data_IF_815531346466
#
_entry.id   IF_815531346466
#
_cell.length_a   1.000
_cell.length_b   1.000
_cell.length_c   1.000
_cell.angle_alpha   90.00
_cell.angle_beta   90.00
_cell.angle_gamma   90.00
#
_symmetry.space_group_name_H-M   'P 1'
#
loop_
_entity.id
_entity.type
_entity.pdbx_description
1 polymer ?
#
# COMPACT_ATOMS: atom_id res chain seq x y z
N UNK A 1 -22.15 -0.28 7.24
CA UNK A 1 -20.68 -0.35 6.03
C UNK A 1 -19.82 1.15 5.75
N UNK A 2 -19.21 1.64 6.31
CA UNK A 2 -18.74 3.03 5.67
C UNK A 2 -18.32 2.83 4.29
N UNK A 3 -18.82 3.60 3.40
CA UNK A 3 -18.89 4.00 2.05
C UNK A 3 -17.63 3.94 1.65
N UNK A 4 -17.23 2.74 0.10
CA UNK A 4 -16.17 2.50 -0.11
C UNK A 4 -15.30 3.65 -0.44
N UNK A 5 -15.61 5.10 -0.65
CA UNK A 5 -14.77 6.33 -0.77
C UNK A 5 -14.22 7.13 0.09
N UNK A 6 -13.66 6.31 1.54
CA UNK A 6 -13.54 7.33 2.49
C UNK A 6 -12.21 8.03 2.28
N UNK A 7 -12.10 9.05 2.96
CA UNK A 7 -10.60 10.00 3.18
C UNK A 7 -9.39 8.38 2.89
N UNK A 8 -9.61 8.00 4.38
CA UNK A 8 -8.45 6.95 4.22
C UNK A 8 -8.06 5.87 3.13
N UNK A 9 -9.53 5.12 2.73
CA UNK A 9 -9.18 4.99 1.53
C UNK A 9 -8.10 5.58 0.68
N UNK A 10 -8.64 6.97 0.50
CA UNK A 10 -7.88 7.73 -1.05
C UNK A 10 -6.09 7.87 -0.77
N UNK A 11 -6.07 8.34 0.45
CA UNK A 11 -5.09 8.64 0.89
C UNK A 11 -4.07 7.41 1.38
N UNK A 12 -4.32 5.75 1.48
CA UNK A 12 -3.72 4.56 1.74
C UNK A 12 -3.51 4.31 0.29
N UNK A 13 -4.68 4.59 -0.78
CA UNK A 13 -3.72 4.67 -2.42
C UNK A 13 -2.76 5.45 -2.81
N UNK A 14 -2.92 6.09 -2.35
CA UNK A 14 -2.19 7.75 -3.17
C UNK A 14 -0.72 7.01 -2.37
N UNK A 15 -0.54 6.70 -0.82
CA UNK A 15 0.67 5.99 -0.47
C UNK A 15 0.81 4.86 -0.79
N UNK A 16 0.28 4.12 -1.23
CA UNK A 16 0.47 2.62 -2.10
C UNK A 16 1.09 3.01 -3.25
N UNK A 17 0.45 3.63 -4.24
CA UNK A 17 1.13 4.37 -5.27
C UNK A 17 2.64 4.41 -5.10
N UNK A 18 2.90 5.64 -4.14
CA UNK A 18 4.23 6.20 -4.08
C UNK A 18 5.50 4.88 -3.99
N UNK A 19 5.16 3.94 -3.27
CA UNK A 19 5.16 3.04 -2.87
C UNK A 19 5.90 1.99 -3.89
N UNK A 20 4.64 2.14 -4.31
CA UNK A 20 4.64 0.85 -6.54
C UNK A 20 6.13 2.22 -7.11
N UNK A 21 5.64 3.06 -7.58
CA UNK A 21 6.49 3.63 -8.23
C UNK A 21 8.40 3.35 -7.80
N UNK A 22 8.66 3.37 -6.13
CA UNK A 22 9.76 3.79 -5.66
C UNK A 22 10.05 2.48 -5.66
N UNK A 23 9.87 1.83 -4.66
CA UNK A 23 10.12 0.25 -4.39
C UNK A 23 10.70 -0.53 -5.09
N UNK A 24 10.31 -0.59 -6.17
CA UNK A 24 11.45 -1.25 -7.13
C UNK A 24 13.17 -1.32 -6.89
N UNK A 25 13.98 0.01 -6.16
CA UNK A 25 15.04 0.63 -6.38
C UNK A 25 15.84 0.04 -4.79
N UNK A 26 14.76 0.77 -3.74
CA UNK A 26 15.24 0.35 -2.30
C UNK A 26 13.46 0.39 -1.09
N UNK A 27 13.34 0.60 -0.10
CA UNK A 27 12.70 0.67 0.30
C UNK A 27 12.49 2.15 0.78
N UNK A 28 11.40 2.56 0.79
CA UNK A 28 10.67 3.98 1.10
C UNK A 28 10.69 4.41 2.51
N UNK A 29 10.87 5.49 3.16
CA UNK A 29 10.71 5.81 4.01
C UNK A 29 9.34 7.14 3.90
N UNK A 30 8.34 6.74 5.09
CA UNK A 30 7.01 7.23 5.30
C UNK A 30 6.97 8.77 5.31
N UNK A 31 8.64 9.21 6.06
CA UNK A 31 8.63 11.24 6.01
C UNK A 31 8.82 11.14 4.31
N UNK A 32 9.46 10.63 3.71
CA UNK A 32 9.54 10.82 2.07
C UNK A 32 7.95 11.06 1.43
N UNK A 33 7.16 9.87 1.60
CA UNK A 33 5.61 9.96 1.28
C UNK A 33 4.95 11.17 1.87
N UNK A 34 5.10 11.37 3.04
CA UNK A 34 4.38 12.56 3.92
C UNK A 34 4.78 13.93 3.38
N UNK A 35 6.22 14.49 3.05
CA UNK A 35 6.26 15.31 2.81
C UNK A 35 5.77 15.66 0.96
N UNK A 36 5.90 14.47 -0.23
CA UNK A 36 5.45 13.91 -1.36
C UNK A 36 4.00 14.31 -1.44
N UNK A 37 2.90 13.49 -0.34
CA UNK A 37 2.08 14.10 -0.86
C UNK A 37 0.91 14.99 0.50
N UNK A 38 1.93 15.54 1.41
CA UNK A 38 1.53 16.89 2.60
C UNK A 38 1.20 16.18 3.67
N UNK A 39 0.89 14.65 4.14
CA UNK A 39 0.39 13.85 4.86
C UNK A 39 1.04 13.83 6.00
N UNK A 40 0.69 14.39 7.52
CA UNK A 40 1.41 13.75 8.59
C UNK A 40 2.20 12.37 8.58
N UNK A 41 3.15 12.42 9.27
CA UNK A 41 3.93 11.47 9.43
C UNK A 41 3.11 9.94 10.36
N UNK A 42 2.58 10.55 11.93
CA UNK A 42 1.75 9.65 12.43
C UNK A 42 0.29 8.85 11.80
N UNK A 43 0.03 10.09 11.04
CA UNK A 43 -1.23 9.34 10.58
C UNK A 43 -0.71 8.44 9.45
N UNK A 44 0.26 8.53 8.42
CA UNK A 44 0.95 7.48 7.55
C UNK A 44 1.24 6.12 8.12
N UNK A 45 2.08 6.34 9.22
CA UNK A 45 2.55 5.09 10.41
C UNK A 45 0.87 4.46 11.03
N UNK A 46 -0.11 5.03 10.76
CA UNK A 46 -1.42 4.66 11.37
C UNK A 46 -1.78 3.90 10.18
N UNK A 47 -1.72 4.41 8.99
CA UNK A 47 -2.27 3.68 7.82
C UNK A 47 -1.11 2.18 7.71
N UNK A 48 -0.36 2.41 7.48
CA UNK A 48 0.91 1.43 7.14
C UNK A 48 1.06 0.30 8.32
N UNK A 49 0.64 0.74 9.38
CA UNK A 49 0.52 -0.27 11.04
C UNK A 49 -1.02 -1.05 9.92
N UNK A 50 -1.97 -0.38 9.70
CA UNK A 50 -2.68 -1.30 8.78
C UNK A 50 -2.75 -2.53 7.45
N UNK A 51 -1.86 -1.75 6.76
CA UNK A 51 -1.78 -2.38 5.68
C UNK A 51 -0.64 -3.56 5.68
N UNK A 52 0.62 -3.11 6.90
CA UNK A 52 1.08 -4.37 7.43
C UNK A 52 0.45 -5.66 7.72
N UNK A 53 -0.68 -5.61 8.53
CA UNK A 53 -1.06 -6.31 9.66
C UNK A 53 -1.98 -7.48 8.13
N UNK A 54 -2.37 -6.67 6.96
CA UNK A 54 -2.61 -7.16 6.03
C UNK A 54 -2.11 -7.89 4.67
N UNK A 55 -0.96 -7.81 5.04
CA UNK A 55 0.29 -7.93 4.51
C UNK A 55 0.04 -7.40 3.22
N UNK A 56 0.03 -5.83 2.83
CA UNK A 56 0.31 -5.99 1.48
C UNK A 56 1.59 -4.54 1.72
N UNK A 57 2.17 -4.44 2.86
CA UNK A 57 3.28 -4.00 2.93
C UNK A 57 4.21 -4.50 4.23
N UNK A 58 5.68 -4.71 4.08
CA UNK A 58 6.90 -4.55 4.67
C UNK A 58 7.66 -3.60 5.46
N UNK A 59 8.18 -4.18 6.26
CA UNK A 59 8.87 -2.56 6.69
C UNK A 59 10.39 -3.53 6.83
N UNK A 60 11.15 -2.45 6.30
CA UNK A 60 12.53 -2.61 6.63
C UNK A 60 13.39 -1.89 7.27
N UNK A 61 13.99 -2.29 8.44
CA UNK A 61 15.07 -1.42 9.51
C UNK A 61 16.24 -1.56 9.01
N UNK A 62 17.02 -0.13 9.75
CA UNK A 62 18.34 0.07 9.16
C UNK A 62 18.35 2.24 8.27
N UNK A 63 19.06 2.14 8.40
CA UNK A 63 19.05 3.40 8.02
C UNK A 63 19.03 3.58 7.02
N UNK A 64 18.93 3.05 5.58
CA UNK A 64 18.01 3.15 4.58
C UNK A 64 16.66 1.92 4.80
N UNK A 65 16.30 2.05 6.07
CA UNK A 65 15.30 1.09 6.14
C UNK A 65 13.52 1.92 5.55
N UNK A 66 12.74 1.24 5.52
CA UNK A 66 11.03 1.98 4.78
C UNK A 66 10.21 0.61 4.94
N UNK A 67 9.23 0.72 3.95
CA UNK A 67 8.59 0.06 3.92
C UNK A 67 8.86 -0.18 2.10
N UNK A 68 8.58 -1.61 1.72
CA UNK A 68 7.82 -1.80 0.61
C UNK A 68 7.11 -2.80 -0.02
N UNK A 69 6.53 -3.60 -0.77
CA UNK A 69 5.16 -3.72 -1.46
C UNK A 69 5.41 -5.56 -0.64
N UNK A 70 4.79 -6.22 0.02
CA UNK A 70 4.63 -7.25 0.54
C UNK A 70 4.46 -8.32 -0.53
N UNK A 71 3.56 -8.36 -1.59
CA UNK A 71 3.14 -8.59 -2.93
C UNK A 71 3.61 -8.13 -4.25
N UNK A 72 3.65 -8.90 -5.25
CA UNK A 72 3.35 -8.10 -6.44
C UNK A 72 2.40 -7.34 -6.76
N UNK A 73 3.03 -6.26 -7.49
CA UNK A 73 2.06 -4.71 -7.63
C UNK A 73 0.62 -4.93 -8.21
N UNK A 74 0.53 -6.18 -9.39
CA UNK A 74 0.18 -6.63 -10.01
C UNK A 74 -1.23 -7.40 -9.15
N UNK A 75 -0.68 -7.90 -7.99
CA UNK A 75 -1.64 -9.13 -7.01
C UNK A 75 -2.41 -8.32 -6.34
N UNK A 76 -2.05 -7.07 -6.16
CA UNK A 76 -2.94 -5.84 -4.76
C UNK A 76 -3.56 -5.01 -5.66
N UNK A 77 -5.20 -5.11 -5.14
CA UNK A 77 -5.97 -4.42 -6.07
C UNK A 77 -6.15 -3.35 -5.29
N UNK A 78 -7.00 -1.91 -5.47
CA UNK A 78 -7.44 -0.80 -4.75
C UNK A 78 -8.78 -1.12 -3.90
N UNK A 79 -9.13 -2.69 -3.95
CA UNK A 79 -10.30 -2.88 -3.00
C UNK A 79 -9.45 -3.20 -1.75
N UNK A 80 -8.49 -3.92 -2.07
CA UNK A 80 -7.79 -4.72 -0.65
C UNK A 80 -7.11 -3.74 -0.23
N UNK A 81 -6.04 -2.86 -0.47
CA UNK A 81 -6.03 -0.95 -0.14
C UNK A 81 -6.80 -0.99 0.74
N UNK A 82 -8.24 -0.26 0.09
CA UNK A 82 -9.53 0.47 0.57
C UNK A 82 -9.71 -0.55 1.77
N UNK A 83 -10.08 -1.97 1.83
CA UNK A 83 -10.31 -3.09 2.81
C UNK A 83 -9.52 -3.05 4.19
N UNK A 84 -8.56 -2.77 3.94
CA UNK A 84 -7.05 -2.75 5.03
C UNK A 84 -7.35 -1.92 5.77
N UNK A 85 -7.44 -0.92 5.40
CA UNK A 85 -7.95 0.25 6.08
C UNK A 85 -8.94 1.10 6.89
N UNK A 86 -10.00 0.70 6.19
CA UNK A 86 -11.41 0.82 6.54
C UNK A 86 -11.85 -0.08 7.40
N UNK A 87 -11.16 -1.44 7.65
CA UNK A 87 -11.45 -2.48 8.28
C UNK A 87 -11.58 -2.06 10.49
N UNK A 88 -12.94 -2.31 10.59
CA UNK A 88 -12.99 -1.77 12.17
C UNK A 88 -12.08 -2.28 12.83
N UNK A 89 -11.82 -3.33 13.02
CA UNK A 89 -10.99 -4.50 13.90
C UNK A 89 -9.71 -3.84 13.91
N UNK A 90 -8.82 -3.39 13.09
CA UNK A 90 -7.90 -2.62 13.15
C UNK A 90 -7.33 -1.69 13.79
N UNK A 91 -8.50 -0.98 14.44
CA UNK A 91 -8.04 -0.01 15.42
C UNK A 91 -7.35 -0.17 16.74
N UNK A 92 -6.42 0.02 17.13
CA UNK A 92 -5.55 -0.76 18.36
C UNK A 92 -6.38 0.30 19.26
N UNK A 93 -6.77 -0.44 20.56
CA UNK A 93 -7.05 -0.10 21.61
C UNK A 93 -6.94 1.39 22.09
N UNK A 94 -6.29 2.51 21.57
CA UNK A 94 -6.34 3.56 21.61
C UNK A 94 -6.90 4.91 20.40
N UNK A 95 -7.85 4.27 19.84
CA UNK A 95 -8.59 5.03 18.62
C UNK A 95 -9.01 6.44 19.55
N UNK A 96 -8.88 7.76 19.67
CA UNK A 96 -9.71 8.48 20.10
C UNK A 96 -11.15 8.69 19.47
N UNK A 97 -12.22 8.22 20.23
CA UNK A 97 -13.50 8.42 20.39
C UNK A 97 -13.69 10.15 19.48
N UNK A 98 -13.81 10.21 18.39
CA UNK A 98 -13.67 11.54 18.29
C UNK A 98 -14.04 12.10 16.36
N UNK A 99 -14.68 11.32 15.95
CA UNK A 99 -15.54 11.72 14.67
C UNK A 99 -16.64 10.99 14.76
N UNK A 100 -17.64 11.33 14.89
CA UNK A 100 -18.91 10.69 14.87
C UNK A 100 -19.03 10.20 13.45
N UNK A 101 -19.25 9.00 13.84
CA UNK A 101 -19.91 8.04 12.30
C UNK A 101 -21.28 8.88 12.33
N UNK A 102 -21.04 9.64 11.02
CA UNK A 102 -22.58 10.22 10.47
C UNK A 102 -23.28 8.79 10.34
N UNK A 103 -23.38 8.45 10.74
CA UNK A 103 -24.19 6.93 10.97
C UNK A 103 -25.29 7.51 9.56
N UNK A 104 -24.75 7.63 8.20
CA UNK A 104 -26.10 8.13 7.42
C UNK A 104 -27.13 7.74 7.79
N UNK A 105 -28.38 8.53 8.47
CA UNK A 105 -29.69 8.04 8.99
C UNK A 105 -30.60 7.83 7.59
N UNK A 106 -29.86 7.45 6.66
CA UNK A 106 -30.49 6.96 5.30
C UNK A 106 -31.47 5.89 5.67
N UNK A 107 -33.12 6.61 5.38
CA UNK A 107 -34.42 6.32 5.97
C UNK A 107 -34.17 4.43 4.72
N UNK A 108 -34.63 3.84 5.13
CA UNK A 108 -34.45 2.28 5.53
C UNK A 108 -34.72 1.83 3.76
N UNK A 109 -35.64 2.61 3.45
CA UNK A 109 -36.15 2.94 1.92
C UNK A 109 -35.85 2.85 1.09
N UNK A 110 -33.86 3.83 1.45
CA UNK A 110 -32.70 3.93 -0.07
C UNK A 110 -31.70 2.85 0.76
N UNK A 111 -31.60 2.22 1.64
CA UNK A 111 -30.54 1.45 1.88
C UNK A 111 -30.21 0.41 0.62
N UNK A 112 -31.07 -0.16 0.46
CA UNK A 112 -30.58 -1.23 -1.18
C UNK A 112 -29.82 0.19 -2.04
N UNK A 113 -30.21 0.67 -2.16
CA UNK A 113 -29.56 1.29 -3.78
C UNK A 113 -28.19 1.66 -3.03
N UNK A 114 -27.87 2.16 -1.93
CA UNK A 114 -26.51 2.52 -1.16
C UNK A 114 -25.45 1.06 -1.20
N UNK A 115 -26.10 0.29 -1.19
CA UNK A 115 -25.59 -1.23 -0.86
C UNK A 115 -25.45 -2.02 -2.02
N UNK A 116 -25.94 -1.42 -3.13
CA UNK A 116 -26.18 -1.61 -4.47
C UNK A 116 -25.06 -0.60 -5.01
N UNK A 117 -24.85 0.55 -4.92
CA UNK A 117 -23.73 1.47 -5.39
C UNK A 117 -22.54 1.04 -4.57
N UNK A 118 -22.20 0.87 -3.29
CA UNK A 118 -21.11 0.45 -3.02
C UNK A 118 -20.67 -0.81 -3.71
N UNK A 119 -21.48 -1.65 -3.86
CA UNK A 119 -21.05 -3.24 -3.89
C UNK A 119 -20.64 -2.97 -5.65
N UNK A 120 -21.10 -2.18 -6.49
CA UNK A 120 -20.32 -1.71 -7.88
C UNK A 120 -19.17 -0.88 -7.78
N UNK A 121 -18.81 -0.27 -6.61
CA UNK A 121 -17.77 0.60 -6.60
C UNK A 121 -16.57 -0.17 -6.15
N UNK A 122 -16.92 -1.46 -5.35
CA UNK A 122 -15.79 -2.66 -4.48
C UNK A 122 -15.79 -3.10 -5.82
N UNK A 123 -16.33 -3.58 -6.53
CA UNK A 123 -16.21 -4.62 -7.68
C UNK A 123 -15.50 -3.64 -8.41
N UNK A 124 -15.67 -2.68 -9.19
CA UNK A 124 -14.77 -1.97 -9.97
C UNK A 124 -13.20 -1.74 -9.24
N UNK A 125 -13.27 -1.26 -7.89
CA UNK A 125 -11.98 -0.69 -7.32
C UNK A 125 -11.06 -2.46 -7.46
N UNK A 126 -11.99 -3.88 -7.54
CA UNK A 126 -11.35 -4.91 -7.26
C UNK A 126 -10.51 -5.19 -8.63
N UNK A 127 -11.13 -5.01 -9.61
CA UNK A 127 -10.87 -5.02 -11.11
C UNK A 127 -9.69 -4.38 -11.60
N UNK A 128 -8.98 -3.19 -10.80
CA UNK A 128 -8.12 -2.08 -10.69
C UNK A 128 -6.52 -2.92 -10.03
N UNK A 129 -5.69 -3.49 -10.56
CA UNK A 129 -4.12 -3.32 -9.37
C UNK A 129 -3.88 -2.12 -9.55
N UNK A 130 -2.74 -2.40 -8.39
CA UNK A 130 -1.85 -1.52 -8.18
C UNK A 130 -1.11 -0.58 -9.50
N UNK A 131 -0.34 -1.79 -9.94
CA UNK A 131 0.71 -2.00 -11.60
C UNK A 131 -0.45 -1.16 -12.09
N UNK A 132 -1.43 -1.96 -12.80
CA UNK A 132 -2.42 -0.78 -13.78
C UNK A 132 -2.67 0.54 -13.61
N UNK A 133 -2.68 0.65 -12.17
CA UNK A 133 -3.25 2.36 -11.79
C UNK A 133 -1.61 2.98 -12.29
N UNK A 134 -0.66 2.43 -12.15
CA UNK A 134 0.95 2.67 -12.17
C UNK A 134 0.84 3.14 -13.92
N UNK A 135 0.99 1.75 -14.22
CA UNK A 135 1.26 1.87 -15.86
C UNK A 135 0.26 2.72 -16.46
N UNK A 136 -0.97 3.25 -16.22
CA UNK A 136 -2.06 4.21 -16.60
C UNK A 136 -1.54 5.79 -16.38
N UNK A 137 -0.61 5.60 -15.01
CA UNK A 137 -0.01 7.02 -14.83
C UNK A 137 1.10 7.56 -15.60
N UNK A 138 1.53 6.57 -16.08
CA UNK A 138 2.92 6.71 -16.88
C UNK A 138 2.58 6.68 -18.46
N UNK A 139 1.75 5.68 -18.62
CA UNK A 139 1.35 6.54 -20.12
C UNK A 139 0.17 7.42 -20.20
N UNK A 140 0.04 8.26 -19.12
CA UNK A 140 -0.67 9.40 -19.43
C UNK A 140 -0.08 10.82 -19.03
N UNK A 141 1.67 10.24 -18.63
CA UNK A 141 2.48 11.34 -18.63
C UNK A 141 2.55 12.08 -16.95
N UNK A 142 1.68 11.58 -16.22
CA UNK A 142 1.92 12.02 -14.69
C UNK A 142 2.70 11.59 -13.72
N UNK A 143 3.16 10.65 -14.21
CA UNK A 143 4.93 10.07 -13.32
C UNK A 143 5.96 9.63 -14.49
N UNK A 144 6.65 10.06 -13.91
CA UNK A 144 8.24 9.23 -14.44
C UNK A 144 7.98 8.14 -14.48
N UNK A 145 8.68 7.24 -15.81
CA UNK A 145 8.33 5.85 -15.81
C UNK A 145 9.95 5.51 -15.35
N UNK A 146 9.70 4.46 -14.22
CA UNK A 146 11.06 4.29 -12.59
C UNK A 146 11.99 4.18 -13.60
N UNK A 147 13.33 4.49 -13.71
CA UNK A 147 14.59 4.17 -14.33
C UNK A 147 14.66 2.67 -13.75
N UNK A 148 14.66 1.84 -14.81
CA UNK A 148 14.75 0.04 -15.11
C UNK A 148 16.20 0.08 -14.55
N UNK A 149 16.25 -0.37 -12.78
CA UNK A 149 17.34 -0.85 -12.90
C UNK A 149 17.65 -2.10 -14.28
N UNK A 150 19.02 -1.78 -15.14
CA UNK A 150 19.24 -2.83 -16.17
C UNK A 150 19.54 -4.04 -15.51
N UNK A 151 18.94 -4.61 -15.93
CA UNK A 151 19.43 -6.20 -14.94
C UNK A 151 20.66 -6.71 -15.54
N UNK A 152 21.20 -6.50 -13.95
CA UNK A 152 22.37 -6.77 -14.23
C UNK A 152 23.18 -7.12 -12.66
N UNK A 153 22.23 -8.02 -12.00
CA UNK A 153 23.17 -8.83 -10.84
C UNK A 153 23.17 -9.93 -11.27
N UNK A 154 24.38 -10.59 -12.48
CA UNK A 154 25.05 -11.99 -11.74
C UNK A 154 24.56 -12.89 -10.67
N UNK A 155 24.47 -13.43 -10.42
CA UNK A 155 23.85 -14.59 -9.57
C UNK A 155 25.59 -14.59 -8.79
N UNK A 156 25.22 -14.41 -7.65
CA UNK A 156 27.06 -13.99 -6.57
C UNK A 156 27.34 -15.68 -6.32
N UNK A 157 28.53 -15.31 -7.31
CA UNK A 157 29.30 -16.41 -7.39
C UNK A 157 29.58 -17.19 -5.82
N UNK A 158 29.01 -18.28 -5.92
CA UNK A 158 28.82 -18.89 -4.89
C UNK A 158 30.64 -19.64 -4.45
N UNK A 159 31.16 -18.70 -3.70
CA UNK A 159 32.27 -19.22 -3.33
C UNK A 159 32.51 -20.64 -2.49
N UNK A 160 33.39 -21.46 -3.34
CA UNK A 160 33.90 -22.75 -3.25
C UNK A 160 34.36 -22.73 -1.75
N UNK A 161 34.36 -23.77 -1.16
CA UNK A 161 34.76 -23.83 0.38
C UNK A 161 36.40 -24.10 0.13
N UNK A 162 36.97 -23.75 0.41
CA UNK A 162 38.85 -23.63 0.64
C UNK A 162 38.97 -24.50 1.46
N UNK A 163 39.41 -25.96 0.64
CA UNK A 163 39.85 -27.14 0.99
C UNK A 163 41.44 -26.88 1.45
N UNK A 164 41.09 -26.70 2.74
CA UNK A 164 42.42 -26.59 4.18
C UNK A 164 43.41 -28.49 3.86
N UNK A 165 43.87 -28.62 2.88
CA UNK A 165 44.92 -29.58 3.15
C UNK A 165 45.90 -29.59 4.41
N UNK A 166 45.35 -30.59 5.06
CA UNK A 166 46.84 -30.76 6.49
C UNK A 166 47.90 -31.54 5.97
N UNK A 167 49.01 -30.89 5.53
CA UNK A 167 49.87 -31.33 5.97
C UNK A 167 50.49 -32.05 6.94
N UNK A 168 51.17 -33.50 6.76
CA UNK A 168 52.26 -34.18 7.78
C UNK A 168 52.97 -33.30 8.51
#
# INVERSE_FOLDING_TARGET
>A
MNGVLTKKGRVAVAAMFELAISSESAPVALAVVGERQQISLSYLEQLFGRLRRHELVQSTRGPSGGYVLARDSDSITLADIISAVDDPGSAGARGRAGEPAEESSCLPVTQDLWDGANAKLAEYFDSISLKSLVDDRIAKGLVAKPASLKRGISPRRVLKPIHVSKAN
#
